data_IF_471428278786
#
_entry.id   IF_471428278786
#
_cell.length_a   1.000
_cell.length_b   1.000
_cell.length_c   1.000
_cell.angle_alpha   90.00
_cell.angle_beta   90.00
_cell.angle_gamma   90.00
#
_symmetry.space_group_name_H-M   'P 1'
#
loop_
_entity.id
_entity.type
_entity.pdbx_description
1 polymer ?
#
# COMPACT_ATOMS: atom_id res chain seq x y z
N UNK A 1 24.84 -7.71 -4.48
CA UNK A 1 24.96 -6.99 -3.10
C UNK A 1 23.69 -5.86 -3.02
N UNK A 2 23.08 -6.19 -2.47
CA UNK A 2 21.50 -5.40 -1.48
C UNK A 2 22.07 -4.01 -1.27
N UNK A 3 22.35 -3.24 -2.10
CA UNK A 3 22.14 -1.40 -1.44
C UNK A 3 20.89 -0.97 -0.44
N UNK A 4 21.36 -2.11 0.53
CA UNK A 4 20.55 -2.06 1.70
C UNK A 4 20.53 -0.93 2.44
N UNK A 5 19.89 -0.05 3.26
CA UNK A 5 19.77 1.21 4.06
C UNK A 5 18.24 1.65 4.60
N UNK A 6 18.18 2.24 5.90
CA UNK A 6 17.17 3.04 6.35
C UNK A 6 17.51 4.28 5.91
N UNK A 7 16.36 5.09 5.22
CA UNK A 7 16.64 6.23 5.43
C UNK A 7 15.51 7.12 5.91
N UNK A 8 15.20 7.63 6.80
CA UNK A 8 14.50 8.71 7.53
C UNK A 8 13.64 9.89 6.88
N UNK A 9 12.94 9.86 6.32
CA UNK A 9 12.37 11.11 5.56
C UNK A 9 11.33 11.53 6.12
N UNK A 10 12.01 12.95 6.75
CA UNK A 10 10.83 13.75 7.56
C UNK A 10 9.79 14.75 6.74
N UNK A 11 8.60 15.28 7.62
CA UNK A 11 8.27 16.52 7.17
C UNK A 11 9.17 17.60 6.82
N UNK A 12 8.56 18.56 5.57
CA UNK A 12 9.39 19.81 5.11
C UNK A 12 8.87 21.05 5.89
N UNK A 13 10.20 21.53 6.22
CA UNK A 13 10.32 22.90 7.07
C UNK A 13 10.37 23.78 5.80
N UNK A 14 9.23 24.51 5.29
CA UNK A 14 9.45 25.65 4.40
C UNK A 14 9.34 27.10 5.04
N UNK A 15 9.49 27.84 5.06
CA UNK A 15 10.03 29.14 5.59
C UNK A 15 8.84 29.75 5.84
N UNK A 16 7.76 29.77 5.41
CA UNK A 16 6.50 29.75 5.86
C UNK A 16 5.67 29.20 7.04
N UNK A 17 6.60 27.91 7.89
CA UNK A 17 6.23 27.06 8.44
C UNK A 17 6.32 25.26 8.13
N UNK A 18 6.22 24.51 8.89
CA UNK A 18 6.32 23.22 9.17
C UNK A 18 5.58 22.97 7.79
N UNK A 19 4.87 21.73 6.95
CA UNK A 19 4.17 21.90 6.40
C UNK A 19 3.95 20.04 6.64
N UNK A 20 3.27 19.58 7.40
CA UNK A 20 2.93 18.16 8.02
C UNK A 20 1.99 17.44 6.80
N UNK A 21 2.31 15.93 6.47
CA UNK A 21 1.49 15.23 5.89
C UNK A 21 0.00 15.27 6.35
N UNK A 22 -0.83 15.41 4.93
CA UNK A 22 -2.05 15.15 4.91
C UNK A 22 -2.99 14.03 5.16
N UNK A 23 -1.80 13.27 4.68
CA UNK A 23 -2.15 11.70 4.73
C UNK A 23 -1.29 11.02 4.28
N UNK A 24 -1.38 9.25 4.46
CA UNK A 24 -0.25 8.28 3.79
C UNK A 24 0.25 8.97 2.46
N UNK A 25 -0.76 9.25 1.94
CA UNK A 25 -0.50 9.52 0.29
C UNK A 25 0.46 10.57 -0.37
N UNK A 26 0.51 11.85 0.92
CA UNK A 26 0.83 12.78 0.71
C UNK A 26 2.34 12.63 1.25
N UNK A 27 2.49 11.73 2.10
CA UNK A 27 4.20 11.49 2.63
C UNK A 27 4.45 10.88 1.41
N UNK A 28 4.12 9.73 0.65
CA UNK A 28 4.86 9.45 -0.66
C UNK A 28 4.67 10.74 -1.72
N UNK A 29 3.93 11.28 -1.86
CA UNK A 29 4.06 12.26 -2.82
C UNK A 29 5.29 13.50 -2.49
N UNK A 30 4.94 13.91 -1.28
CA UNK A 30 6.34 14.98 -1.15
C UNK A 30 7.86 14.37 -0.92
N UNK A 31 7.66 13.19 -1.19
CA UNK A 31 9.21 12.03 -1.21
C UNK A 31 9.10 11.76 -2.67
N UNK A 32 8.77 11.84 -3.76
CA UNK A 32 8.42 11.44 -4.98
C UNK A 32 10.11 11.66 -5.48
N UNK A 33 10.85 12.66 -5.33
CA UNK A 33 12.07 13.01 -5.75
C UNK A 33 12.85 12.37 -5.15
N UNK A 34 13.18 11.56 -4.54
CA UNK A 34 13.84 10.65 -3.45
C UNK A 34 13.79 8.87 -4.26
N UNK A 35 12.32 8.64 -4.33
CA UNK A 35 12.52 7.32 -4.71
C UNK A 35 12.76 7.75 -6.95
N UNK A 36 12.26 8.56 -7.17
CA UNK A 36 12.70 8.71 -8.23
C UNK A 36 14.46 8.67 -9.19
N UNK A 37 15.19 8.77 -7.95
CA UNK A 37 16.46 8.39 -7.91
C UNK A 37 16.80 6.87 -7.94
N UNK A 38 15.64 6.18 -7.54
CA UNK A 38 16.29 4.53 -7.40
C UNK A 38 15.96 3.92 -8.68
N UNK A 39 14.96 5.00 -9.64
CA UNK A 39 14.15 4.01 -10.60
C UNK A 39 13.48 2.95 -10.54
N UNK A 40 12.92 2.26 -9.60
CA UNK A 40 12.23 1.56 -9.06
C UNK A 40 11.34 0.52 -10.02
N UNK A 41 11.19 -0.25 -10.35
CA UNK A 41 10.50 -1.34 -11.02
C UNK A 41 9.13 -1.04 -10.14
N UNK A 42 9.22 -1.81 -9.00
CA UNK A 42 8.11 -2.02 -8.45
C UNK A 42 8.22 -1.46 -6.69
N UNK A 43 7.38 -0.86 -6.09
CA UNK A 43 6.90 0.06 -4.80
C UNK A 43 6.56 -0.88 -4.15
N UNK A 44 7.29 -1.04 -2.80
CA UNK A 44 6.31 -2.01 -1.63
C UNK A 44 6.15 -1.21 -0.65
N UNK A 45 5.18 -0.74 -0.43
CA UNK A 45 4.60 0.01 0.70
C UNK A 45 3.87 -0.69 1.67
N UNK A 46 4.66 -0.44 3.12
CA UNK A 46 4.08 -1.23 4.07
C UNK A 46 3.59 -0.54 5.36
N UNK A 47 2.49 -1.03 6.81
CA UNK A 47 2.48 -0.21 7.38
C UNK A 47 3.48 -0.86 8.77
N UNK A 48 3.91 0.07 9.23
CA UNK A 48 5.07 -0.10 10.54
C UNK A 48 4.13 -0.27 11.48
N UNK A 49 2.98 -0.20 12.10
CA UNK A 49 2.38 -0.54 12.99
C UNK A 49 1.81 -1.91 13.57
N UNK A 50 2.03 -3.23 12.23
CA UNK A 50 1.37 -4.37 12.62
C UNK A 50 2.75 -4.93 13.20
N UNK A 51 2.53 -5.81 13.92
CA UNK A 51 3.52 -6.84 14.14
C UNK A 51 2.94 -8.16 13.35
N UNK A 52 3.31 -8.59 12.45
CA UNK A 52 3.99 -9.86 11.61
C UNK A 52 4.98 -10.52 10.68
N UNK A 53 4.96 -11.77 10.38
CA UNK A 53 5.95 -12.27 9.16
C UNK A 53 5.44 -12.83 7.77
N UNK A 54 6.00 -11.90 7.09
CA UNK A 54 5.64 -12.42 5.75
C UNK A 54 6.45 -12.59 4.73
N UNK A 55 6.43 -13.15 3.92
CA UNK A 55 7.60 -13.19 2.74
C UNK A 55 6.94 -12.55 1.93
N UNK A 56 7.22 -11.52 1.28
CA UNK A 56 7.18 -10.76 0.41
C UNK A 56 7.65 -10.90 -1.15
N UNK A 57 8.69 -11.56 -1.59
CA UNK A 57 8.66 -12.19 -2.48
C UNK A 57 7.81 -12.94 -3.12
N UNK A 58 6.77 -13.75 -2.46
CA UNK A 58 5.49 -14.25 -3.05
C UNK A 58 4.38 -13.34 -3.63
N UNK A 59 4.52 -11.82 -2.93
CA UNK A 59 3.39 -11.29 -2.90
C UNK A 59 3.79 -10.68 -4.18
N UNK A 60 4.97 -10.40 -4.68
CA UNK A 60 5.99 -9.87 -5.47
C UNK A 60 5.72 -10.56 -7.13
N UNK A 61 5.84 -11.63 -6.87
CA UNK A 61 6.01 -12.92 -7.66
C UNK A 61 4.31 -12.91 -8.23
N UNK A 62 3.37 -13.41 -7.15
CA UNK A 62 1.74 -12.56 -7.24
C UNK A 62 1.38 -11.41 -8.49
N UNK A 63 1.97 -10.68 -8.09
CA UNK A 63 2.06 -9.04 -8.48
C UNK A 63 2.24 -9.29 -10.01
N UNK A 64 3.66 -9.69 -10.45
CA UNK A 64 4.15 -10.30 -11.75
C UNK A 64 3.34 -10.97 -12.65
N UNK A 65 3.18 -12.13 -11.74
CA UNK A 65 2.56 -13.28 -12.96
C UNK A 65 0.77 -12.80 -13.24
N UNK A 66 -0.03 -11.74 -12.63
CA UNK A 66 -1.33 -10.93 -12.66
C UNK A 66 -0.89 -10.33 -13.28
N UNK A 67 0.32 -9.57 -13.80
CA UNK A 67 0.11 -8.32 -14.51
C UNK A 67 -0.58 -7.16 -14.11
N UNK A 68 -0.74 -7.59 -13.20
CA UNK A 68 -1.14 -5.97 -12.30
C UNK A 68 -1.07 -4.74 -12.13
N UNK A 69 -1.04 -3.82 -11.92
CA UNK A 69 -1.22 -2.32 -11.66
C UNK A 69 -0.56 -2.06 -10.07
N UNK A 70 -1.77 -2.65 -9.12
CA UNK A 70 -1.26 -2.49 -7.81
C UNK A 70 -1.77 -3.96 -7.55
N UNK A 71 -0.75 -4.66 -6.16
CA UNK A 71 -1.64 -6.03 -5.49
C UNK A 71 -1.84 -5.05 -3.69
N UNK A 72 -2.65 -5.90 -3.50
CA UNK A 72 -3.03 -5.47 -2.07
C UNK A 72 -3.44 -6.52 -1.01
N UNK A 73 -2.36 -6.77 -0.20
CA UNK A 73 -2.23 -8.03 0.83
C UNK A 73 -3.82 -7.79 1.48
N UNK A 74 -4.39 -9.28 1.66
CA UNK A 74 -5.57 -9.29 2.62
C UNK A 74 -5.72 -10.41 3.58
N UNK A 75 -6.32 -10.30 4.54
CA UNK A 75 -6.42 -11.29 5.27
C UNK A 75 -8.11 -11.59 5.15
N UNK A 76 -8.88 -12.77 5.56
CA UNK A 76 -9.96 -13.28 6.09
C UNK A 76 -9.92 -12.90 7.58
N UNK A 77 -11.03 -12.09 7.91
CA UNK A 77 -11.17 -11.56 9.35
C UNK A 77 -12.72 -12.05 9.80
N UNK A 78 -12.64 -12.49 10.93
CA UNK A 78 -14.30 -12.33 11.94
C UNK A 78 -15.29 -11.63 10.92
N UNK A 79 -16.30 -12.08 10.40
CA UNK A 79 -18.16 -11.60 9.94
C UNK A 79 -17.92 -10.60 11.06
N UNK A 80 -17.85 -10.67 11.84
CA UNK A 80 -18.18 -9.48 13.17
C UNK A 80 -17.23 -8.31 13.51
N UNK A 81 -15.79 -8.69 12.71
CA UNK A 81 -15.30 -7.60 12.98
C UNK A 81 -14.72 -6.93 11.74
N UNK A 82 -15.30 -7.38 10.71
CA UNK A 82 -15.04 -7.16 9.22
C UNK A 82 -15.46 -5.41 9.34
N UNK A 83 -16.18 -4.86 9.59
CA UNK A 83 -16.98 -3.64 9.47
C UNK A 83 -15.64 -2.74 10.02
N UNK A 84 -14.66 -2.98 10.83
CA UNK A 84 -13.76 -2.31 11.73
C UNK A 84 -12.76 -1.74 10.39
N UNK A 85 -12.51 -2.86 9.24
CA UNK A 85 -11.74 -2.60 8.35
C UNK A 85 -11.84 -2.24 7.31
N UNK A 86 -11.39 -1.87 6.07
CA UNK A 86 -11.58 -1.68 5.38
C UNK A 86 -11.40 -2.51 4.02
N UNK A 87 -12.60 -3.51 3.67
CA UNK A 87 -12.85 -4.37 2.92
C UNK A 87 -12.78 -4.51 1.21
N UNK A 88 -12.01 -5.45 0.97
CA UNK A 88 -11.83 -5.85 -0.25
C UNK A 88 -12.89 -6.61 -0.70
N UNK A 89 -13.71 -6.16 -1.90
CA UNK A 89 -14.47 -7.06 -3.08
C UNK A 89 -13.95 -7.90 -3.78
N UNK A 90 -13.82 -8.71 -3.94
CA UNK A 90 -12.80 -9.66 -5.19
C UNK A 90 -14.02 -9.97 -6.06
N UNK A 91 -13.68 -10.28 -6.78
CA UNK A 91 -14.48 -11.66 -7.97
C UNK A 91 -13.49 -12.85 -7.79
N UNK A 92 -14.18 -13.53 -8.55
CA UNK A 92 -13.43 -15.29 -8.70
C UNK A 92 -11.97 -15.32 -8.82
N UNK A 93 -11.18 -14.48 -9.86
CA UNK A 93 -9.76 -14.14 -10.13
C UNK A 93 -9.53 -13.44 -9.28
N UNK A 94 -9.84 -13.53 -7.70
CA UNK A 94 -9.11 -12.16 -7.10
C UNK A 94 -8.85 -10.80 -6.96
N UNK A 95 -9.39 -10.61 -8.59
CA UNK A 95 -9.37 -8.58 -8.60
C UNK A 95 -10.52 -8.09 -7.94
N UNK A 96 -9.78 -6.83 -7.57
CA UNK A 96 -10.38 -6.00 -6.85
C UNK A 96 -11.76 -5.44 -7.65
N UNK A 97 -12.50 -5.68 -7.30
CA UNK A 97 -13.58 -4.84 -7.90
C UNK A 97 -14.45 -3.63 -7.13
N UNK A 98 -14.10 -3.82 -5.65
CA UNK A 98 -14.86 -2.42 -5.26
C UNK A 98 -13.81 -3.11 -3.91
N UNK A 99 -13.92 -1.16 -3.00
CA UNK A 99 -12.80 -0.89 -2.18
C UNK A 99 -14.11 -0.29 -0.87
N UNK A 100 -14.21 -1.51 0.02
CA UNK A 100 -15.36 -0.41 1.12
C UNK A 100 -14.27 -0.15 2.31
N UNK A 101 -14.52 1.35 2.96
CA UNK A 101 -13.60 2.16 3.88
C UNK A 101 -14.68 1.67 4.96
N UNK A 102 -14.83 0.89 5.91
CA UNK A 102 -15.21 0.31 7.59
C UNK A 102 -17.23 0.40 6.86
N UNK A 103 -17.39 -0.64 6.18
CA UNK A 103 -18.35 -0.69 5.75
C UNK A 103 -19.67 -1.40 6.82
N UNK A 104 -20.57 -0.66 7.02
CA UNK A 104 -21.68 -1.10 8.40
C UNK A 104 -22.34 -2.31 7.87
N UNK A 105 -22.28 -2.80 6.71
CA UNK A 105 -22.93 -3.90 6.27
C UNK A 105 -21.61 -4.80 5.42
N UNK A 106 -20.73 -5.15 5.44
CA UNK A 106 -19.70 -6.04 5.00
C UNK A 106 -20.16 -6.78 3.58
N UNK A 107 -19.88 -6.68 2.82
CA UNK A 107 -19.91 -7.96 1.39
C UNK A 107 -18.76 -9.19 1.65
N UNK A 108 -17.94 -8.57 2.22
CA UNK A 108 -16.81 -9.74 2.00
C UNK A 108 -15.88 -9.70 3.39
N UNK A 109 -15.07 -10.42 3.91
CA UNK A 109 -14.34 -10.38 4.98
C UNK A 109 -13.05 -10.18 4.96
N UNK A 110 -12.66 -10.28 3.34
CA UNK A 110 -11.36 -9.78 3.14
C UNK A 110 -10.62 -8.56 3.60
N UNK A 111 -9.86 -8.14 4.53
CA UNK A 111 -9.75 -6.68 5.04
C UNK A 111 -8.47 -6.66 4.53
N UNK A 112 -8.25 -5.42 4.26
CA UNK A 112 -6.83 -5.02 3.29
C UNK A 112 -5.99 -4.51 4.81
N UNK A 113 -4.45 -5.43 4.57
CA UNK A 113 -3.52 -5.26 5.94
C UNK A 113 -2.72 -3.61 5.41
N UNK A 114 -2.72 -3.25 4.84
CA UNK A 114 -1.80 -2.17 4.89
C UNK A 114 -1.17 -2.19 4.12
N UNK A 115 -0.54 -3.23 3.41
CA UNK A 115 0.49 -3.31 2.46
C UNK A 115 0.02 -3.79 0.75
N UNK A 116 0.86 -2.88 0.11
CA UNK A 116 0.44 -2.46 -1.15
C UNK A 116 1.73 -3.01 -2.25
N UNK A 117 2.04 -3.54 -3.76
CA UNK A 117 2.72 -3.30 -4.01
C UNK A 117 2.32 -2.63 -5.60
N UNK A 118 3.00 -1.69 -5.72
CA UNK A 118 2.66 -0.98 -7.34
C UNK A 118 3.84 -1.04 -8.32
N UNK A 119 3.49 -0.99 -9.39
CA UNK A 119 4.06 -0.46 -10.69
C UNK A 119 4.84 0.90 -10.58
N UNK A 120 5.59 1.00 -10.37
CA UNK A 120 6.28 2.75 -9.96
C UNK A 120 6.04 3.72 -11.02
N UNK A 121 5.81 3.02 -12.68
CA UNK A 121 4.95 4.14 -13.52
C UNK A 121 3.66 4.47 -12.70
N UNK A 122 3.24 3.15 -12.25
CA UNK A 122 1.43 3.72 -12.14
C UNK A 122 1.37 4.46 -10.82
N UNK A 123 2.57 4.30 -9.29
CA UNK A 123 2.75 5.07 -8.56
C UNK A 123 2.61 6.25 -8.54
N UNK A 124 3.57 6.90 -10.17
CA UNK A 124 4.23 7.93 -10.12
C UNK A 124 2.70 8.42 -10.82
N UNK A 125 2.22 8.30 -11.80
CA UNK A 125 0.96 8.62 -12.21
C UNK A 125 -0.24 9.35 -11.12
N UNK A 126 -0.41 8.57 -10.47
CA UNK A 126 -1.63 8.70 -9.77
C UNK A 126 -1.17 9.22 -8.80
N UNK A 127 -0.08 9.67 -8.01
CA UNK A 127 0.36 10.57 -6.95
C UNK A 127 0.72 12.11 -7.40
#
# INVERSE_FOLDING_TARGET
>A
RVNGGVTVLPPYAESSGVKWYTGTASAIYQNLNYLSQYEPEYVLILSGDHIYKMDYSKMLDYHIEKESDVSISVIEVPWDEASRYGIMNTNEEMEIVEFEEKPQFPRSNLASMGIYIFNWAILKEYL
#
